data_IF_094791041737
#
_entry.id   IF_094791041737
#
_cell.length_a   1.000
_cell.length_b   1.000
_cell.length_c   1.000
_cell.angle_alpha   90.00
_cell.angle_beta   90.00
_cell.angle_gamma   90.00
#
_symmetry.space_group_name_H-M   'P 1'
#
loop_
_entity.id
_entity.type
_entity.pdbx_description
1 polymer ?
#
# COMPACT_ATOMS: atom_id res chain seq x y z
N UNK A 1 -14.20 -11.08 29.31
CA UNK A 1 -13.56 -12.30 29.14
C UNK A 1 -12.86 -12.57 27.83
N UNK A 2 -11.52 -12.05 27.85
CA UNK A 2 -10.80 -12.77 26.38
C UNK A 2 -10.63 -13.71 26.02
N UNK A 3 -11.26 -14.09 24.47
CA UNK A 3 -11.13 -15.40 24.04
C UNK A 3 -9.59 -16.34 24.26
N UNK A 4 -9.66 -17.12 24.38
CA UNK A 4 -8.36 -17.97 24.49
C UNK A 4 -7.58 -18.33 23.51
N UNK A 5 -8.73 -18.53 21.96
CA UNK A 5 -8.16 -19.22 20.77
C UNK A 5 -9.33 -18.27 20.08
N UNK A 6 -9.11 -17.66 18.72
CA UNK A 6 -10.09 -16.60 18.13
C UNK A 6 -10.07 -17.40 16.60
N UNK A 7 -10.77 -18.42 16.08
CA UNK A 7 -11.07 -18.86 14.92
C UNK A 7 -11.63 -18.15 13.48
N UNK A 8 -10.81 -17.92 12.73
CA UNK A 8 -11.47 -17.51 11.31
C UNK A 8 -11.94 -18.71 10.43
N UNK A 9 -12.61 -18.73 9.41
CA UNK A 9 -13.29 -19.75 9.07
C UNK A 9 -13.31 -18.75 7.35
N UNK A 10 -12.23 -18.53 6.37
CA UNK A 10 -12.30 -18.04 5.56
C UNK A 10 -12.84 -18.80 4.57
N UNK A 11 -13.46 -18.67 3.34
CA UNK A 11 -13.94 -19.53 2.67
C UNK A 11 -12.69 -19.72 1.50
N UNK A 12 -12.88 -21.20 0.46
CA UNK A 12 -11.93 -21.16 -0.43
C UNK A 12 -12.48 -21.11 -1.87
N UNK A 13 -11.93 -19.93 -2.24
CA UNK A 13 -11.65 -19.78 -4.05
C UNK A 13 -12.13 -20.79 -4.27
N UNK A 14 -12.76 -20.88 -5.59
CA UNK A 14 -13.44 -22.00 -6.47
C UNK A 14 -12.29 -21.85 -7.41
N UNK A 15 -11.44 -22.75 -8.60
CA UNK A 15 -10.51 -22.51 -9.17
C UNK A 15 -10.49 -21.70 -10.20
N UNK A 16 -11.50 -22.04 -10.81
CA UNK A 16 -12.41 -20.78 -11.92
C UNK A 16 -12.34 -19.50 -11.21
N UNK A 17 -12.11 -19.34 -9.76
CA UNK A 17 -12.54 -17.87 -9.60
C UNK A 17 -11.08 -17.50 -8.97
N UNK A 18 -10.05 -17.91 -9.16
CA UNK A 18 -8.84 -17.89 -8.36
C UNK A 18 -8.36 -16.22 -8.75
N UNK A 19 -8.51 -16.08 -9.63
CA UNK A 19 -8.40 -14.70 -10.29
C UNK A 19 -8.31 -13.46 -9.70
N UNK A 20 -9.50 -13.57 -8.78
CA UNK A 20 -10.06 -12.67 -8.40
C UNK A 20 -9.13 -12.10 -6.47
N UNK A 21 -8.06 -12.92 -6.52
CA UNK A 21 -7.63 -12.68 -5.94
C UNK A 21 -6.45 -11.86 -5.98
N UNK A 22 -5.66 -12.00 -7.45
CA UNK A 22 -4.87 -11.24 -8.12
C UNK A 22 -5.27 -10.16 -7.93
N UNK A 23 -6.35 -10.04 -8.85
CA UNK A 23 -7.05 -8.68 -8.93
C UNK A 23 -7.73 -7.68 -7.74
N UNK A 24 -7.74 -8.68 -6.67
CA UNK A 24 -7.75 -7.72 -5.17
C UNK A 24 -6.75 -7.23 -4.96
N UNK A 25 -6.02 -7.80 -4.93
CA UNK A 25 -4.33 -7.03 -4.61
C UNK A 25 -3.75 -6.26 -5.80
N UNK A 26 -4.35 -5.95 -6.84
CA UNK A 26 -3.69 -4.84 -7.68
C UNK A 26 -4.92 -3.78 -7.38
N UNK A 27 -4.19 -2.51 -7.28
CA UNK A 27 -5.39 -1.61 -6.93
C UNK A 27 -5.77 -1.08 -8.00
N UNK A 28 -5.29 -1.64 -9.39
CA UNK A 28 -6.01 -0.72 -10.86
C UNK A 28 -7.53 -0.68 -11.41
N UNK A 29 -8.18 -1.93 -10.35
CA UNK A 29 -9.65 -2.07 -9.63
C UNK A 29 -10.27 -0.55 -9.68
N UNK A 30 -9.10 0.16 -8.56
CA UNK A 30 -9.96 1.05 -7.91
C UNK A 30 -10.22 2.55 -8.78
N UNK A 31 -9.68 2.77 -10.17
CA UNK A 31 -9.84 3.45 -11.14
C UNK A 31 -10.25 3.10 -12.31
N UNK A 32 -10.86 1.49 -12.49
CA UNK A 32 -11.06 0.62 -14.03
C UNK A 32 -12.81 0.02 -13.37
N UNK A 33 -13.61 1.14 -14.28
CA UNK A 33 -14.99 0.82 -13.43
C UNK A 33 -15.34 -0.94 -13.98
N UNK A 34 -14.66 -1.97 -14.90
CA UNK A 34 -15.20 -2.91 -15.10
C UNK A 34 -14.34 -3.44 -14.47
N UNK A 35 -13.22 -3.54 -13.48
CA UNK A 35 -12.70 -4.08 -12.93
C UNK A 35 -13.35 -4.17 -11.46
N UNK A 36 -13.63 -3.27 -11.06
CA UNK A 36 -14.91 -2.47 -9.72
C UNK A 36 -15.91 -3.55 -10.21
N UNK A 37 -16.29 -3.33 -11.47
CA UNK A 37 -17.71 -3.76 -11.63
C UNK A 37 -17.67 -5.45 -11.06
N UNK A 38 -16.72 -6.14 -11.19
CA UNK A 38 -16.58 -7.57 -10.79
C UNK A 38 -16.93 -7.96 -9.85
N UNK A 39 -16.19 -7.01 -8.25
CA UNK A 39 -16.56 -7.17 -7.20
C UNK A 39 -18.05 -6.81 -6.26
N UNK A 40 -18.15 -5.73 -7.43
CA UNK A 40 -20.33 -5.48 -7.49
C UNK A 40 -20.86 -6.36 -7.49
N UNK A 41 -20.66 -7.18 -8.74
CA UNK A 41 -21.33 -8.04 -9.39
C UNK A 41 -21.26 -9.27 -8.35
N UNK A 42 -20.01 -9.77 -8.03
CA UNK A 42 -19.73 -10.64 -6.93
C UNK A 42 -21.10 -10.79 -5.93
N UNK A 43 -20.81 -9.91 -5.31
CA UNK A 43 -21.91 -9.85 -4.27
C UNK A 43 -21.82 -8.16 -3.72
N UNK A 44 -23.00 -7.65 -3.99
CA UNK A 44 -22.88 -5.97 -3.66
C UNK A 44 -23.08 -5.68 -2.83
N UNK A 45 -23.53 -6.61 -1.42
CA UNK A 45 -24.25 -6.32 -0.17
C UNK A 45 -22.54 -6.45 0.30
N UNK A 46 -22.05 -7.72 -0.21
CA UNK A 46 -20.66 -8.15 0.47
C UNK A 46 -19.49 -6.30 0.12
N UNK A 47 -19.62 -6.15 -1.24
CA UNK A 47 -19.07 -4.61 -1.74
C UNK A 47 -19.24 -4.00 -0.43
N UNK A 48 -20.50 -3.31 -0.27
CA UNK A 48 -20.73 -2.63 0.62
C UNK A 48 -20.32 -2.41 2.55
N UNK A 49 -20.98 -3.98 2.84
CA UNK A 49 -20.65 -4.36 3.79
C UNK A 49 -18.98 -4.19 4.36
N UNK A 50 -17.88 -4.42 3.31
CA UNK A 50 -16.85 -4.50 3.41
C UNK A 50 -15.83 -2.75 3.15
N UNK A 51 -16.63 -2.23 3.15
CA UNK A 51 -16.04 -0.37 2.94
C UNK A 51 -15.46 -0.88 1.54
N UNK A 52 -15.83 -1.26 1.03
CA UNK A 52 -15.38 -1.16 -0.85
C UNK A 52 -13.56 -1.92 -0.53
N UNK A 53 -13.63 -2.85 0.21
CA UNK A 53 -12.39 -3.67 0.22
C UNK A 53 -12.67 -5.05 -0.50
N UNK A 54 -11.93 -5.12 -1.52
CA UNK A 54 -12.33 -6.69 -2.30
C UNK A 54 -11.55 -7.57 -1.37
N UNK A 55 -10.31 -7.50 -0.93
CA UNK A 55 -9.80 -8.46 -0.09
C UNK A 55 -10.84 -9.02 0.99
N UNK A 56 -10.88 -7.98 1.89
CA UNK A 56 -11.99 -8.17 3.31
C UNK A 56 -13.51 -8.67 2.98
N UNK A 57 -13.82 -8.41 1.55
CA UNK A 57 -14.85 -9.03 0.78
C UNK A 57 -15.37 -10.72 0.44
N UNK A 58 -13.75 -10.97 -0.17
CA UNK A 58 -13.73 -12.09 -0.23
C UNK A 58 -13.34 -13.25 1.00
N UNK A 59 -12.84 -12.52 1.87
CA UNK A 59 -12.74 -13.24 2.99
C UNK A 59 -13.90 -13.31 4.07
N UNK A 60 -15.28 -12.27 4.14
CA UNK A 60 -16.28 -12.54 4.55
C UNK A 60 -17.40 -13.29 3.77
N UNK A 61 -17.34 -13.73 2.41
CA UNK A 61 -18.87 -14.47 1.10
C UNK A 61 -18.66 -15.51 1.96
N UNK A 62 -20.26 -15.92 2.12
CA UNK A 62 -20.67 -18.06 2.12
C UNK A 62 -19.91 -18.53 1.15
N UNK A 63 -19.28 -19.70 1.38
CA UNK A 63 -18.67 -20.70 0.33
C UNK A 63 -20.08 -20.82 -0.73
N UNK A 64 -21.21 -21.01 -0.63
CA UNK A 64 -22.03 -20.91 -1.38
C UNK A 64 -21.99 -19.89 -2.79
N UNK A 65 -21.82 -19.20 -2.31
CA UNK A 65 -22.13 -17.35 -2.89
C UNK A 65 -21.28 -17.43 -4.02
N UNK A 66 -19.78 -18.03 -4.07
CA UNK A 66 -18.50 -18.11 -4.32
C UNK A 66 -18.88 -19.02 -5.37
N UNK A 67 -19.48 -20.51 -5.21
CA UNK A 67 -20.23 -21.44 -5.79
C UNK A 67 -21.15 -21.25 -7.04
N UNK A 68 -22.00 -20.20 -6.38
CA UNK A 68 -23.22 -19.57 -7.76
C UNK A 68 -22.37 -19.21 -8.73
N UNK A 69 -21.56 -17.94 -8.07
CA UNK A 69 -20.46 -17.50 -9.41
C UNK A 69 -19.50 -18.07 -9.85
N UNK A 70 -19.12 -19.15 -9.35
CA UNK A 70 -18.60 -20.54 -10.11
C UNK A 70 -19.63 -20.94 -11.33
N UNK A 71 -20.57 -20.79 -11.10
CA UNK A 71 -21.67 -21.57 -12.11
C UNK A 71 -22.06 -20.77 -13.12
N UNK A 72 -21.82 -19.39 -12.77
CA UNK A 72 -22.54 -18.35 -13.43
C UNK A 72 -21.36 -18.17 -14.93
N UNK A 73 -21.80 -18.50 -16.01
CA UNK A 73 -20.76 -18.37 -17.61
C UNK A 73 -20.86 -16.85 -17.19
N UNK A 74 -21.92 -15.88 -17.32
CA UNK A 74 -21.73 -14.27 -17.73
C UNK A 74 -20.73 -13.71 -16.54
N UNK A 75 -20.99 -14.09 -15.26
CA UNK A 75 -20.08 -13.91 -14.56
C UNK A 75 -18.63 -14.18 -14.75
N UNK A 76 -18.18 -15.38 -15.16
CA UNK A 76 -16.81 -16.33 -15.70
C UNK A 76 -16.36 -15.28 -16.99
N UNK A 77 -17.28 -14.73 -17.40
CA UNK A 77 -16.87 -14.43 -19.11
C UNK A 77 -16.49 -12.72 -18.81
N UNK A 78 -17.27 -12.15 -18.27
CA UNK A 78 -16.68 -10.70 -16.68
C UNK A 78 -15.58 -10.72 -16.52
N UNK A 79 -15.09 -11.85 -15.51
CA UNK A 79 -13.57 -11.65 -15.27
C UNK A 79 -12.76 -12.03 -15.74
N UNK A 80 -12.49 -12.95 -17.06
CA UNK A 80 -12.01 -13.79 -18.18
C UNK A 80 -11.39 -12.01 -18.83
N UNK A 81 -12.33 -11.41 -18.94
CA UNK A 81 -12.16 -10.24 -20.11
C UNK A 81 -11.33 -8.93 -19.05
N UNK A 82 -12.10 -9.44 -17.79
CA UNK A 82 -11.32 -8.12 -17.10
C UNK A 82 -9.44 -8.40 -16.72
N UNK A 83 -9.25 -9.84 -16.59
CA UNK A 83 -7.84 -10.08 -16.61
C UNK A 83 -7.20 -10.16 -17.70
N UNK A 84 -7.87 -10.67 -18.86
CA UNK A 84 -7.18 -10.01 -20.02
C UNK A 84 -6.71 -8.81 -20.11
N UNK A 85 -7.97 -7.51 -19.64
CA UNK A 85 -7.66 -6.14 -19.90
C UNK A 85 -6.31 -6.08 -18.73
N UNK A 86 -6.67 -6.57 -17.34
CA UNK A 86 -4.93 -6.43 -16.64
C UNK A 86 -3.85 -6.75 -17.27
N UNK A 87 -4.12 -8.08 -18.05
CA UNK A 87 -2.34 -8.68 -18.33
C UNK A 87 -1.75 -7.29 -19.40
N UNK A 88 -2.78 -7.41 -20.20
CA UNK A 88 -3.05 -6.11 -21.08
C UNK A 88 -2.10 -5.13 -21.22
N UNK A 89 -3.05 -4.30 -19.23
CA UNK A 89 -2.62 -3.36 -19.24
C UNK A 89 -1.14 -3.13 -18.34
N UNK A 90 -0.57 -4.49 -17.62
CA UNK A 90 0.56 -4.25 -17.02
C UNK A 90 1.97 -4.84 -17.95
N UNK A 91 1.86 -5.34 -19.44
CA UNK A 91 2.89 -5.94 -20.25
C UNK A 91 2.80 -4.97 -21.54
N UNK A 92 1.60 -4.78 -22.35
CA UNK A 92 1.68 -4.06 -23.35
C UNK A 92 2.59 -2.35 -22.76
N UNK A 93 3.56 -2.42 -23.89
CA UNK A 93 3.95 -1.18 -24.24
C UNK A 93 3.35 0.47 -24.06
N UNK A 94 3.28 1.35 -23.04
CA UNK A 94 2.51 2.45 -22.79
C UNK A 94 3.53 3.51 -23.29
N UNK A 95 3.01 4.69 -23.08
CA UNK A 95 3.65 5.69 -23.36
C UNK A 95 4.81 6.45 -23.36
N UNK A 96 5.29 6.03 -21.81
CA UNK A 96 6.70 6.30 -21.93
C UNK A 96 7.64 5.01 -22.43
N UNK A 97 7.14 3.99 -22.62
CA UNK A 97 7.91 2.70 -23.53
C UNK A 97 8.04 2.91 -24.80
N UNK A 98 7.16 3.80 -25.67
CA UNK A 98 7.06 4.04 -27.02
C UNK A 98 8.34 5.01 -27.55
N UNK A 99 8.15 6.18 -26.39
CA UNK A 99 8.69 7.52 -26.31
C UNK A 99 10.01 7.36 -26.20
N UNK A 100 9.94 6.58 -24.97
CA UNK A 100 11.83 6.57 -24.18
C UNK A 100 12.81 5.46 -24.23
N UNK A 101 11.64 4.43 -25.27
CA UNK A 101 11.71 2.64 -25.15
C UNK A 101 13.53 2.47 -25.20
N UNK A 102 13.88 0.92 -24.51
CA UNK A 102 15.51 0.57 -24.79
C UNK A 102 15.04 0.14 -23.30
N UNK A 103 16.39 -0.88 -23.34
CA UNK A 103 16.96 -1.38 -21.84
C UNK A 103 17.53 0.04 -21.55
N UNK A 104 17.97 -0.64 -19.75
CA UNK A 104 18.19 0.55 -19.09
C UNK A 104 17.36 1.30 -18.54
N UNK A 105 16.00 1.76 -18.83
CA UNK A 105 14.93 2.20 -18.24
C UNK A 105 15.69 3.23 -16.71
N UNK A 106 15.59 4.48 -16.51
CA UNK A 106 16.36 4.85 -15.62
C UNK A 106 14.75 4.82 -14.74
N UNK A 107 15.05 4.06 -13.20
CA UNK A 107 14.18 3.93 -12.43
C UNK A 107 13.62 5.71 -11.51
N UNK A 108 12.51 6.04 -11.14
CA UNK A 108 12.24 7.05 -10.42
C UNK A 108 11.90 6.72 -9.17
N UNK A 109 12.20 7.34 -7.98
CA UNK A 109 11.61 7.05 -6.47
C UNK A 109 10.95 8.00 -6.28
N UNK A 110 9.19 8.09 -5.79
CA UNK A 110 8.87 9.05 -5.14
C UNK A 110 8.70 9.04 -3.95
N UNK A 111 8.70 9.50 -3.14
CA UNK A 111 8.43 9.65 -1.50
C UNK A 111 7.34 10.60 -1.11
N UNK A 112 6.42 10.27 -0.19
CA UNK A 112 5.44 10.87 0.41
C UNK A 112 5.08 10.48 1.77
N UNK A 113 4.42 11.41 2.43
CA UNK A 113 4.27 10.81 3.70
C UNK A 113 2.66 10.51 3.96
N UNK A 114 1.99 10.67 2.73
CA UNK A 114 0.21 9.67 2.62
C UNK A 114 0.59 9.85 0.86
N UNK A 115 -0.57 8.81 0.65
CA UNK A 115 -0.88 8.46 -0.31
C UNK A 115 -2.49 7.98 -0.40
N UNK A 116 -3.20 8.90 -1.07
CA UNK A 116 -4.42 8.22 -1.52
C UNK A 116 -5.01 7.69 -2.90
N UNK A 117 -5.34 6.19 -2.35
CA UNK A 117 -5.35 5.32 -3.36
C UNK A 117 -6.76 5.16 -3.49
N UNK A 118 -7.36 5.03 -2.42
CA UNK A 118 -8.67 4.33 -2.54
C UNK A 118 -9.31 3.98 -1.13
N UNK A 119 -10.59 4.09 -0.59
CA UNK A 119 -11.51 4.13 0.59
C UNK A 119 -10.62 3.14 1.72
N UNK A 120 -10.63 1.91 1.31
CA UNK A 120 -10.07 0.67 1.61
C UNK A 120 -8.46 0.55 2.37
N UNK A 121 -7.52 1.65 1.89
CA UNK A 121 -6.41 1.66 2.08
C UNK A 121 -6.10 3.15 2.71
N UNK A 122 -6.56 3.60 4.04
CA UNK A 122 -6.94 4.83 4.70
C UNK A 122 -5.59 5.73 5.18
N UNK A 123 -4.24 5.80 4.32
CA UNK A 123 -2.93 6.58 4.45
C UNK A 123 -3.05 7.74 3.96
N UNK A 124 -4.23 8.50 3.95
CA UNK A 124 -4.28 9.65 3.73
C UNK A 124 -4.83 10.56 4.55
N UNK A 125 -5.02 12.23 4.79
CA UNK A 125 -6.11 12.73 4.99
C UNK A 125 -6.70 13.67 3.87
N UNK A 126 -5.46 14.47 3.37
CA UNK A 126 -5.59 15.63 2.27
C UNK A 126 -5.35 15.81 1.03
N UNK A 127 -5.34 16.84 0.03
CA UNK A 127 -5.26 17.31 -1.04
C UNK A 127 -3.74 16.52 -1.43
N UNK A 128 -3.01 16.93 -0.21
CA UNK A 128 -1.48 15.87 -0.43
C UNK A 128 -1.24 14.97 -0.94
N UNK A 129 -2.13 13.81 -0.49
CA UNK A 129 -2.40 12.31 -0.59
C UNK A 129 -2.87 12.15 -1.69
N UNK A 130 -3.90 12.56 -1.99
CA UNK A 130 -4.72 12.97 -2.98
C UNK A 130 -3.91 13.23 -4.50
N UNK A 131 -2.84 14.46 -4.42
CA UNK A 131 -1.87 14.40 -5.26
C UNK A 131 -0.69 13.06 -5.65
N UNK A 132 -0.65 12.76 -4.67
CA UNK A 132 0.65 11.47 -4.48
C UNK A 132 -0.11 10.12 -5.07
N UNK A 133 -1.48 9.95 -4.48
CA UNK A 133 -1.82 9.43 -5.32
C UNK A 133 -2.41 8.85 -6.80
N UNK A 134 -2.85 9.88 -6.96
CA UNK A 134 -3.19 10.21 -8.68
C UNK A 134 -1.94 10.27 -9.39
N UNK A 135 -1.14 10.65 -9.11
CA UNK A 135 0.32 10.48 -9.31
C UNK A 135 0.97 9.21 -9.60
N UNK A 136 1.00 8.67 -8.39
CA UNK A 136 0.86 6.92 -8.97
C UNK A 136 0.15 5.98 -9.85
N UNK A 137 -0.90 6.44 -9.76
CA UNK A 137 -1.87 6.05 -10.92
C UNK A 137 -2.01 6.70 -12.39
N UNK A 138 -1.48 7.72 -12.57
CA UNK A 138 -1.21 8.75 -13.86
C UNK A 138 0.38 7.94 -14.41
N UNK A 139 1.03 7.75 -13.71
CA UNK A 139 2.10 6.75 -13.95
C UNK A 139 2.61 5.83 -14.36
N UNK A 140 1.40 4.78 -13.64
CA UNK A 140 1.27 3.31 -14.17
C UNK A 140 0.79 3.49 -15.48
N UNK A 141 -0.81 4.33 -15.86
CA UNK A 141 -1.46 4.56 -16.58
C UNK A 141 -0.15 4.78 -18.19
N UNK A 142 0.94 5.49 -17.88
CA UNK A 142 1.51 6.06 -18.89
C UNK A 142 3.01 5.29 -18.99
N UNK A 143 3.21 4.20 -18.34
CA UNK A 143 3.97 3.19 -18.05
C UNK A 143 5.14 4.09 -17.25
N UNK A 144 5.13 5.07 -16.75
CA UNK A 144 6.59 5.72 -16.15
C UNK A 144 7.46 4.20 -15.34
N UNK A 145 8.17 4.33 -15.06
CA UNK A 145 9.03 3.40 -14.07
C UNK A 145 9.17 4.17 -12.75
N UNK A 146 8.02 4.17 -12.33
CA UNK A 146 7.85 4.70 -10.71
C UNK A 146 7.60 3.76 -10.03
N UNK A 147 8.57 3.90 -8.48
CA UNK A 147 8.15 3.32 -7.21
C UNK A 147 7.86 4.39 -6.21
N UNK A 148 6.89 3.63 -5.62
CA UNK A 148 6.31 5.03 -4.08
C UNK A 148 7.15 4.19 -3.48
N UNK A 149 7.28 5.38 -2.32
CA UNK A 149 7.97 5.25 -0.91
C UNK A 149 6.93 5.94 0.07
N UNK A 150 6.25 5.02 1.41
CA UNK A 150 5.50 5.68 2.27
C UNK A 150 5.53 5.21 3.86
N UNK A 151 4.82 5.71 4.23
CA UNK A 151 4.62 5.11 6.01
C UNK A 151 3.59 4.33 6.00
N UNK A 152 2.83 3.39 6.76
CA UNK A 152 1.77 2.92 6.95
C UNK A 152 1.47 2.83 7.97
N UNK A 153 0.31 3.56 7.92
CA UNK A 153 -0.12 3.88 9.47
C UNK A 153 -1.20 3.01 10.04
N UNK A 154 -1.04 2.57 11.61
CA UNK A 154 -2.23 1.82 12.21
C UNK A 154 -3.23 2.60 12.51
N UNK A 155 -3.68 3.43 12.60
CA UNK A 155 -4.73 4.45 12.32
C UNK A 155 -4.66 5.37 11.30
N UNK A 156 -5.75 4.93 10.36
CA UNK A 156 -5.71 6.51 9.10
C UNK A 156 -6.49 7.98 9.66
N UNK A 157 -6.64 8.67 8.90
CA UNK A 157 -7.67 9.69 8.92
C UNK A 157 -9.05 9.41 10.03
N UNK A 158 -9.05 10.26 11.24
CA UNK A 158 -10.00 9.78 11.90
C UNK A 158 -11.48 9.85 11.17
N UNK A 159 -12.40 9.07 11.64
CA UNK A 159 -14.10 9.62 11.08
C UNK A 159 -14.88 10.46 12.27
N UNK A 160 -15.37 10.90 10.98
CA UNK A 160 -16.48 11.85 12.38
C UNK A 160 -17.64 11.88 12.25
N UNK A 161 -18.28 11.99 13.20
CA UNK A 161 -19.67 12.00 13.57
C UNK A 161 -20.18 12.78 14.74
N UNK A 162 -21.66 13.11 14.53
CA UNK A 162 -22.40 13.74 15.44
C UNK A 162 -22.99 13.02 16.30
N UNK A 163 -22.69 13.56 17.83
CA UNK A 163 -23.41 12.51 18.65
C UNK A 163 -24.92 13.30 19.00
N UNK A 164 -25.45 13.13 19.54
CA UNK A 164 -26.90 13.37 20.10
C UNK A 164 -27.28 14.29 20.14
N UNK A 165 -26.56 15.09 21.14
CA UNK A 165 -26.30 16.44 21.39
C UNK A 165 -25.67 17.49 20.03
N UNK A 166 -25.14 17.22 19.06
CA UNK A 166 -24.86 17.83 18.25
C UNK A 166 -23.38 17.81 17.62
N UNK A 167 -22.81 17.43 19.08
CA UNK A 167 -21.31 17.73 18.91
C UNK A 167 -20.26 17.14 17.93
N UNK A 168 -19.30 17.50 17.96
CA UNK A 168 -18.56 16.52 16.77
C UNK A 168 -17.81 15.77 18.02
N UNK A 169 -17.71 14.01 17.47
CA UNK A 169 -17.04 13.07 18.16
C UNK A 169 -16.12 12.63 16.51
N UNK A 170 -15.17 11.79 17.11
CA UNK A 170 -13.68 11.81 16.04
C UNK A 170 -13.44 9.81 16.96
N UNK A 171 -13.59 9.59 15.85
CA UNK A 171 -12.85 7.70 16.06
C UNK A 171 -11.73 7.33 15.23
N UNK A 172 -10.85 6.49 15.20
CA UNK A 172 -9.49 6.10 14.95
C UNK A 172 -9.84 4.57 14.47
N UNK A 173 -10.30 4.06 13.96
CA UNK A 173 -10.28 2.81 13.65
C UNK A 173 -8.81 2.21 13.22
N UNK A 174 -8.25 1.20 14.02
CA UNK A 174 -7.56 -0.05 13.45
C UNK A 174 -7.37 -0.48 12.07
N UNK A 175 -6.28 -0.45 11.33
CA UNK A 175 -6.22 -0.85 9.82
C UNK A 175 -5.60 -2.35 9.86
N UNK A 176 -6.47 -3.09 9.58
CA UNK A 176 -6.05 -4.82 9.29
C UNK A 176 -5.45 -4.97 7.89
N UNK A 177 -4.07 -4.50 8.12
CA UNK A 177 -3.29 -4.56 6.74
C UNK A 177 -3.16 -6.11 6.19
N UNK A 178 -3.80 -7.27 7.17
CA UNK A 178 -3.87 -8.24 6.31
C UNK A 178 -5.09 -8.89 5.86
N UNK A 179 -5.97 -8.09 5.97
CA UNK A 179 -7.14 -7.99 5.41
C UNK A 179 -7.13 -6.63 4.31
N UNK A 180 -6.23 -5.84 4.04
CA UNK A 180 -6.40 -5.11 2.82
C UNK A 180 -5.63 -5.50 1.58
N UNK A 181 -5.73 -4.55 0.41
CA UNK A 181 -4.94 -5.05 -0.75
C UNK A 181 -3.52 -4.86 -0.68
N UNK A 182 -2.96 -5.34 0.01
CA UNK A 182 -1.45 -5.33 0.95
C UNK A 182 -0.35 -6.68 1.01
N UNK A 183 0.29 -6.30 0.71
CA UNK A 183 1.26 -7.75 0.64
C UNK A 183 2.77 -7.43 1.62
N UNK A 184 3.28 -8.24 2.58
CA UNK A 184 4.39 -7.92 3.07
C UNK A 184 5.56 -8.25 2.11
N UNK A 185 6.70 -7.62 2.04
CA UNK A 185 7.77 -7.49 1.46
C UNK A 185 8.72 -8.64 1.83
N UNK A 186 8.74 -10.16 1.07
CA UNK A 186 9.48 -11.02 1.51
C UNK A 186 10.58 -11.39 0.92
N UNK A 187 12.03 -12.11 1.61
CA UNK A 187 13.37 -12.06 0.91
C UNK A 187 13.02 -13.75 -0.10
N UNK A 188 13.87 -14.10 -0.64
CA UNK A 188 13.43 -15.32 -1.61
C UNK A 188 13.36 -16.86 -0.46
N UNK A 189 14.07 -16.69 0.83
CA UNK A 189 13.67 -17.78 1.72
C UNK A 189 12.71 -17.46 2.13
N UNK A 190 11.00 -16.33 2.29
CA UNK A 190 10.37 -16.65 2.66
C UNK A 190 10.31 -15.31 3.99
N UNK A 191 11.07 -14.82 4.55
CA UNK A 191 11.39 -14.03 5.44
C UNK A 191 11.36 -12.38 5.44
N UNK A 192 10.63 -11.81 6.33
CA UNK A 192 9.76 -10.41 6.22
C UNK A 192 11.18 -9.71 5.60
N UNK A 193 11.17 -9.03 4.83
CA UNK A 193 12.13 -7.96 4.77
C UNK A 193 12.06 -6.35 5.44
N UNK A 194 13.01 -6.33 6.53
CA UNK A 194 12.99 -5.08 7.13
C UNK A 194 13.88 -4.56 7.16
N UNK A 195 13.63 -3.12 7.55
CA UNK A 195 14.88 -2.04 8.10
C UNK A 195 15.25 -1.50 9.06
N UNK A 196 16.44 -0.99 9.15
CA UNK A 196 16.50 -0.37 10.82
C UNK A 196 16.87 1.18 10.81
N UNK A 197 16.37 1.52 11.38
CA UNK A 197 17.08 3.00 11.59
C UNK A 197 17.30 3.93 13.20
N UNK A 198 18.22 4.41 13.21
CA UNK A 198 18.51 5.49 14.57
C UNK A 198 17.61 6.23 14.54
N UNK A 199 16.60 6.54 15.65
CA UNK A 199 15.73 7.62 16.06
C UNK A 199 15.50 7.72 17.30
N UNK A 200 15.82 9.00 18.24
CA UNK A 200 15.61 9.17 19.40
C UNK A 200 16.22 7.97 20.28
N UNK A 201 17.82 7.74 19.71
CA UNK A 201 18.47 6.79 20.45
C UNK A 201 18.62 5.14 20.66
N UNK A 202 17.15 5.07 19.52
CA UNK A 202 17.35 3.32 19.88
C UNK A 202 17.29 3.41 18.36
N UNK A 203 17.30 1.48 18.45
CA UNK A 203 17.30 1.08 17.04
C UNK A 203 15.77 0.86 16.41
N UNK A 204 15.33 1.47 15.89
CA UNK A 204 13.35 1.29 15.06
C UNK A 204 14.10 -0.11 13.96
N UNK A 205 13.29 -0.90 14.06
CA UNK A 205 12.82 -1.67 12.96
C UNK A 205 11.54 -1.21 12.08
N UNK A 206 11.54 -1.24 10.80
CA UNK A 206 10.74 -1.24 10.17
C UNK A 206 10.45 -2.53 8.98
N UNK A 207 9.25 -3.29 9.03
CA UNK A 207 8.93 -4.42 8.22
C UNK A 207 7.90 -3.32 6.47
N UNK A 208 8.34 -3.59 5.77
CA UNK A 208 7.99 -3.26 4.08
C UNK A 208 6.96 -3.93 3.96
N UNK A 209 6.04 -2.97 3.80
CA UNK A 209 4.66 -4.06 2.82
C UNK A 209 4.73 -3.14 1.41
N UNK A 210 3.90 -4.05 0.60
CA UNK A 210 3.89 -3.19 -0.94
C UNK A 210 2.42 -3.62 -1.19
N UNK A 211 1.90 -2.33 -1.75
CA UNK A 211 0.85 -1.85 -2.30
C UNK A 211 1.00 -2.40 -3.98
N UNK A 212 0.27 -3.05 -4.86
CA UNK A 212 0.24 -2.51 -6.14
C UNK A 212 -0.35 -2.03 -6.84
N UNK A 213 -0.21 -0.36 -7.12
CA UNK A 213 -0.67 0.54 -7.72
C UNK A 213 -0.72 0.32 -9.38
N UNK A 214 -1.37 -0.89 -9.92
CA UNK A 214 -1.33 -1.15 -11.33
C UNK A 214 0.07 -1.50 -11.69
N UNK A 215 0.42 -0.43 -12.54
CA UNK A 215 2.04 -0.88 -12.61
C UNK A 215 3.57 -0.50 -11.53
N UNK A 216 2.80 0.35 -10.56
CA UNK A 216 3.78 0.69 -9.66
C UNK A 216 3.92 -0.01 -8.53
N UNK A 217 4.66 -0.18 -7.95
CA UNK A 217 4.35 -1.21 -7.08
C UNK A 217 5.31 0.68 -5.93
N UNK A 218 4.04 0.66 -4.27
CA UNK A 218 4.25 1.48 -3.60
C UNK A 218 4.63 0.40 -2.22
N UNK A 219 5.97 0.62 -1.65
CA UNK A 219 6.62 0.01 -0.43
C UNK A 219 5.96 1.23 0.84
N UNK A 220 5.64 0.64 2.00
CA UNK A 220 5.23 1.02 3.17
C UNK A 220 5.80 0.38 4.00
N UNK A 221 6.21 1.58 4.85
CA UNK A 221 7.45 1.42 5.87
C UNK A 221 6.48 1.13 7.47
N UNK A 222 6.10 0.34 7.77
CA UNK A 222 5.85 0.07 9.21
C UNK A 222 6.15 -0.32 10.50
N UNK A 223 6.65 0.50 11.60
CA UNK A 223 7.04 0.13 12.84
C UNK A 223 6.79 -0.59 13.84
N UNK A 224 4.76 -0.56 14.11
CA UNK A 224 4.29 -1.05 14.58
C UNK A 224 5.04 -2.66 14.73
N UNK A 225 5.86 -3.03 15.14
CA UNK A 225 6.13 -4.56 15.36
C UNK A 225 6.38 -4.84 16.80
N UNK A 226 6.66 -6.23 17.38
CA UNK A 226 7.13 -6.57 18.44
C UNK A 226 8.34 -6.39 19.12
N UNK A 227 9.42 -5.78 18.28
CA UNK A 227 10.56 -6.15 18.29
C UNK A 227 11.09 -4.54 18.33
N UNK A 228 10.20 -3.86 18.56
CA UNK A 228 10.39 -2.40 19.11
C UNK A 228 9.82 -1.93 20.29
N UNK A 229 10.42 -0.90 21.19
CA UNK A 229 9.49 -0.53 22.19
C UNK A 229 8.15 -0.08 21.53
N UNK A 230 7.14 0.14 22.66
CA UNK A 230 5.92 0.89 22.60
C UNK A 230 5.80 2.37 21.43
N UNK A 231 6.94 3.05 21.94
CA UNK A 231 7.32 4.33 21.64
C UNK A 231 7.93 4.58 20.16
N UNK A 232 8.72 3.36 19.78
CA UNK A 232 8.89 3.43 18.32
C UNK A 232 7.86 2.31 17.67
N UNK A 233 7.16 1.74 18.03
CA UNK A 233 5.77 1.21 17.53
C UNK A 233 4.82 2.21 17.30
N UNK A 234 4.58 3.42 18.31
CA UNK A 234 3.93 4.27 17.95
C UNK A 234 4.30 5.73 16.45
N UNK A 235 5.61 5.51 16.39
CA UNK A 235 6.07 5.89 15.12
C UNK A 235 5.33 6.37 13.51
N UNK A 236 5.01 4.79 13.76
CA UNK A 236 3.88 4.45 12.29
C UNK A 236 2.32 4.83 12.86
N UNK A 237 2.21 4.89 14.40
CA UNK A 237 0.59 4.84 14.84
C UNK A 237 -0.61 6.09 14.22
N UNK A 238 -0.19 6.70 13.54
CA UNK A 238 -1.61 7.95 13.63
C UNK A 238 -0.96 8.59 12.60
N UNK A 239 -1.12 9.07 11.22
CA UNK A 239 -1.24 10.00 10.60
C UNK A 239 -1.45 11.36 11.01
N UNK A 240 0.16 12.44 11.04
CA UNK A 240 -0.23 13.70 11.20
C UNK A 240 -0.64 13.73 13.06
N UNK A 241 -0.34 12.45 13.49
CA UNK A 241 -0.42 12.54 15.18
C UNK A 241 0.41 12.44 15.89
N UNK A 242 0.42 12.97 17.19
CA UNK A 242 1.39 13.66 18.06
C UNK A 242 2.02 14.47 18.05
N UNK A 243 3.02 15.09 18.50
CA UNK A 243 3.23 16.75 18.35
C UNK A 243 4.88 16.72 17.65
N UNK A 244 5.51 17.66 17.83
CA UNK A 244 6.81 17.62 16.73
C UNK A 244 7.14 16.77 16.48
N UNK A 245 7.64 16.28 17.96
CA UNK A 245 8.42 14.89 18.28
C UNK A 245 8.04 13.69 17.15
N UNK A 246 6.89 13.38 17.14
CA UNK A 246 6.29 12.23 16.56
C UNK A 246 6.38 12.44 15.22
N UNK A 247 6.35 13.99 14.72
CA UNK A 247 7.09 14.56 13.28
C UNK A 247 7.90 13.82 12.41
N UNK A 248 8.85 14.75 13.53
CA UNK A 248 10.21 14.23 13.19
C UNK A 248 10.52 12.73 12.78
N UNK A 249 10.29 11.99 14.00
CA UNK A 249 10.49 10.82 14.16
C UNK A 249 9.99 10.26 12.38
N UNK A 250 8.88 10.50 12.42
CA UNK A 250 8.45 9.84 10.94
C UNK A 250 8.67 10.35 9.92
N UNK A 251 9.29 11.47 10.09
CA UNK A 251 9.98 12.06 8.53
C UNK A 251 11.55 11.35 8.70
N UNK A 252 12.51 11.04 9.72
CA UNK A 252 13.61 10.34 9.71
C UNK A 252 13.06 8.81 9.29
N UNK A 253 12.03 8.30 9.46
CA UNK A 253 11.65 6.75 9.38
C UNK A 253 11.46 6.84 7.76
N UNK A 254 10.79 8.01 7.34
CA UNK A 254 10.72 7.75 5.72
C UNK A 254 11.37 8.14 4.99
N UNK A 255 12.56 9.61 5.16
CA UNK A 255 13.69 9.80 4.79
C UNK A 255 14.61 8.79 4.61
N UNK A 256 15.36 8.23 5.44
CA UNK A 256 16.44 7.43 5.76
C UNK A 256 15.67 5.55 5.72
N UNK A 257 14.78 5.32 6.53
CA UNK A 257 13.99 3.89 6.25
C UNK A 257 13.84 3.86 4.75
N UNK A 258 13.32 4.80 4.26
CA UNK A 258 12.60 4.51 2.61
C UNK A 258 13.67 4.72 2.02
N UNK A 259 14.82 5.24 1.76
CA UNK A 259 16.14 4.97 1.57
C UNK A 259 17.37 3.40 1.43
N UNK A 260 16.89 3.29 2.28
CA UNK A 260 17.23 1.79 3.01
C UNK A 260 16.51 0.79 2.23
N UNK A 261 15.14 0.63 1.69
CA UNK A 261 13.88 -0.17 2.25
C UNK A 261 14.90 0.22 0.40
N UNK A 262 14.60 0.64 -0.77
CA UNK A 262 14.84 0.86 -1.71
C UNK A 262 16.05 -0.38 -1.85
N UNK A 263 17.85 0.33 -1.21
CA UNK A 263 18.56 -0.66 -1.29
C UNK A 263 17.99 -1.93 -1.21
N UNK A 264 17.50 -2.26 0.27
CA UNK A 264 16.70 -4.01 0.71
C UNK A 264 16.53 -4.85 -0.35
N UNK A 265 15.48 -4.08 -1.20
CA UNK A 265 14.94 -4.49 -2.76
C UNK A 265 15.67 -4.40 -3.51
N UNK A 266 16.40 -4.45 -3.57
CA UNK A 266 17.52 -4.22 -4.78
C UNK A 266 17.19 -3.28 -5.75
N UNK A 267 16.32 -2.21 -5.22
CA UNK A 267 16.13 -1.08 -6.61
C UNK A 267 16.95 0.24 -6.50
N UNK A 268 17.25 0.85 -7.62
CA UNK A 268 18.36 1.65 -7.44
C UNK A 268 18.18 3.09 -8.37
N UNK A 269 16.85 3.73 -8.14
CA UNK A 269 16.21 4.79 -8.97
C UNK A 269 17.69 5.93 -9.36
N UNK A 270 17.69 6.92 -10.36
CA UNK A 270 18.05 7.59 -10.68
C UNK A 270 17.71 8.93 -10.00
N UNK A 271 16.43 8.86 -10.04
CA UNK A 271 15.78 10.21 -9.64
C UNK A 271 15.01 9.58 -8.14
N UNK A 272 15.16 10.69 -7.78
CA UNK A 272 14.65 10.36 -5.98
C UNK A 272 13.40 12.23 -6.23
N UNK A 273 12.48 11.80 -6.44
CA UNK A 273 11.44 13.33 -6.19
C UNK A 273 10.78 12.81 -4.44
N UNK A 274 10.80 14.08 -3.50
CA UNK A 274 10.68 13.98 -2.25
C UNK A 274 9.14 15.30 -2.72
N UNK A 275 8.00 14.52 -2.05
CA UNK A 275 6.58 15.26 -2.05
C UNK A 275 7.18 16.31 -0.74
N UNK A 276 6.95 17.34 -0.94
CA UNK A 276 7.21 18.44 0.41
C UNK A 276 8.04 18.38 1.04
N UNK A 277 8.30 18.64 2.50
CA UNK A 277 9.65 18.59 2.92
C UNK A 277 9.57 17.06 4.24
N UNK A 278 8.87 16.51 3.99
CA UNK A 278 7.99 15.12 5.10
C UNK A 278 9.27 14.29 4.70
N UNK A 279 9.82 14.26 3.44
CA UNK A 279 11.32 13.37 3.14
C UNK A 279 12.45 13.86 3.26
N UNK A 280 12.93 15.25 3.65
CA UNK A 280 13.91 15.62 3.78
C UNK A 280 15.42 15.25 3.80
N UNK A 281 15.37 14.15 5.03
CA UNK A 281 16.34 13.27 5.55
C UNK A 281 16.94 12.52 4.37
N UNK A 282 16.10 11.84 3.69
CA UNK A 282 16.53 11.12 2.04
C UNK A 282 18.06 11.76 1.80
N UNK A 283 17.86 12.92 1.14
CA UNK A 283 19.12 13.76 0.78
C UNK A 283 20.54 13.28 2.04
N UNK A 284 20.10 13.14 3.63
CA UNK A 284 21.42 13.29 4.14
C UNK A 284 21.81 11.88 4.38
N UNK A 285 21.01 11.04 4.00
CA UNK A 285 21.01 9.34 3.87
C UNK A 285 21.66 9.12 2.21
N UNK A 286 21.23 9.53 1.38
CA UNK A 286 21.98 9.33 0.26
C UNK A 286 23.25 9.83 0.18
N UNK A 287 23.80 11.26 0.91
CA UNK A 287 25.02 11.69 0.94
C UNK A 287 26.05 10.70 1.97
N UNK A 288 25.34 10.25 3.27
CA UNK A 288 25.94 9.84 3.99
C UNK A 288 26.68 8.24 3.14
N UNK A 289 25.56 7.44 2.72
CA UNK A 289 25.92 6.15 1.96
C UNK A 289 26.97 6.51 0.38
N UNK A 290 26.81 8.04 -0.23
CA UNK A 290 27.73 7.81 -1.66
C UNK A 290 29.42 8.13 -0.70
N UNK A 291 29.30 8.99 0.49
CA UNK A 291 30.58 8.88 1.41
C UNK A 291 31.17 7.55 1.43
N UNK A 292 30.12 6.77 2.29
CA UNK A 292 30.48 5.39 2.19
C UNK A 292 31.35 4.45 1.06
N UNK A 293 30.48 4.70 0.00
CA UNK A 293 31.00 3.89 -1.10
C UNK A 293 31.79 4.68 -1.97
N UNK A 294 32.33 5.95 -1.88
CA UNK A 294 33.15 6.41 -2.46
C UNK A 294 34.80 6.63 -1.43
N UNK A 295 34.47 5.88 0.00
CA UNK A 295 35.70 6.20 0.55
C UNK A 295 36.00 7.73 0.88
N UNK A 296 35.22 8.75 0.66
CA UNK A 296 35.23 10.05 0.84
C UNK A 296 34.96 11.13 2.38
N UNK A 297 36.25 11.00 2.71
CA UNK A 297 36.58 11.51 4.12
C UNK A 297 35.77 12.51 4.88
#
# INVERSE_FOLDING_TARGET
MKPVLQYRVVPRLPESLSALQDLAHNLWWAWNHEALGVFRRLSPEGWDRSGHNPVQMLGALRQHELEEAAADEGFQNHLRRVMSDLENYLHKPRWYQREHGGDGQPLFAYFSAEFGLTECVPIYSGGLGILAGDHLKSASDLGVPLVGLGLLYQEGYFRQYLNPDGWQQESYPDNDFYNQPLALAREAAGNEQRIHVQIGGETVAARIWRAQVGRVPLYLLDANIPDNSPAAQSITGRLYGGDQEMRIQQEILLGFGGYRALRQLGLNPRVYHMNEGHSAFLALERIRHAREAHQLG
#
